data_IF_659416992987
#
_entry.id   IF_659416992987
#
_cell.length_a   1.000
_cell.length_b   1.000
_cell.length_c   1.000
_cell.angle_alpha   90.00
_cell.angle_beta   90.00
_cell.angle_gamma   90.00
#
_symmetry.space_group_name_H-M   'P 1'
#
loop_
_entity.id
_entity.type
_entity.pdbx_description
1 polymer ?
#
# COMPACT_ATOMS: atom_id res chain seq x y z
N UNK A 1 6.41 21.42 72.58
CA UNK A 1 7.14 21.36 71.46
C UNK A 1 5.70 21.24 70.17
N UNK A 2 6.01 22.08 69.09
CA UNK A 2 4.73 21.43 68.33
C UNK A 2 5.92 20.48 66.89
N UNK A 3 5.85 19.67 66.69
CA UNK A 3 6.16 18.65 65.74
C UNK A 3 5.75 18.83 64.54
N UNK A 4 6.26 19.65 63.52
CA UNK A 4 6.11 19.66 61.91
C UNK A 4 5.84 18.33 61.48
N UNK A 5 5.19 17.75 61.69
CA UNK A 5 4.98 16.86 59.83
C UNK A 5 5.17 17.33 59.03
N UNK A 6 6.02 17.39 57.85
CA UNK A 6 5.95 17.56 56.66
C UNK A 6 5.72 16.93 55.44
N UNK A 7 4.62 16.96 55.43
CA UNK A 7 3.93 15.50 54.63
C UNK A 7 4.13 16.41 53.23
N UNK A 8 5.87 15.62 52.78
CA UNK A 8 6.05 15.97 51.22
C UNK A 8 5.24 15.38 50.71
N UNK A 9 3.91 15.67 49.97
CA UNK A 9 3.39 14.74 49.12
C UNK A 9 4.12 15.15 47.86
N UNK A 10 5.21 14.13 47.51
CA UNK A 10 5.21 13.81 46.29
C UNK A 10 3.97 13.82 44.99
N UNK A 11 4.50 14.69 43.93
CA UNK A 11 3.62 14.62 42.98
C UNK A 11 3.86 13.28 42.33
N UNK A 12 2.73 12.69 42.22
CA UNK A 12 2.99 11.55 41.12
C UNK A 12 3.29 11.87 40.05
N UNK A 13 4.04 11.83 39.26
CA UNK A 13 4.33 12.09 38.01
C UNK A 13 3.10 11.23 37.37
N UNK A 14 1.87 11.27 37.34
CA UNK A 14 0.80 10.33 36.67
C UNK A 14 2.27 10.97 34.72
N UNK A 15 2.72 9.86 34.73
CA UNK A 15 3.19 9.53 33.31
C UNK A 15 1.73 8.71 32.95
N UNK A 16 1.01 10.22 32.60
CA UNK A 16 0.30 9.68 31.04
C UNK A 16 0.91 9.53 30.42
N UNK A 17 1.03 7.86 30.37
CA UNK A 17 1.48 7.69 28.43
C UNK A 17 0.56 8.05 27.66
N UNK A 18 0.74 8.82 27.02
CA UNK A 18 0.04 9.42 25.93
C UNK A 18 0.71 8.07 25.16
N UNK A 19 0.01 7.43 25.12
CA UNK A 19 0.28 6.37 24.30
C UNK A 19 -0.28 6.76 23.03
N UNK A 20 1.05 7.40 22.28
CA UNK A 20 0.97 7.04 20.98
C UNK A 20 -0.16 6.21 20.14
N UNK A 21 -0.89 6.46 19.91
CA UNK A 21 -1.79 5.58 19.54
C UNK A 21 -1.39 5.85 18.33
N UNK A 22 -0.25 4.30 17.77
CA UNK A 22 -0.33 4.58 15.94
C UNK A 22 -1.35 5.02 15.58
N UNK A 23 -1.25 5.82 14.25
CA UNK A 23 -2.17 5.56 13.87
C UNK A 23 -2.77 4.51 13.25
N UNK A 24 -3.95 4.46 13.82
CA UNK A 24 -4.77 2.62 13.49
C UNK A 24 -4.95 2.37 11.83
N UNK A 25 -3.69 1.72 12.39
CA UNK A 25 -3.06 0.80 10.69
C UNK A 25 -4.33 0.41 10.70
N UNK A 26 -5.04 0.94 9.46
CA UNK A 26 -5.72 -0.55 8.52
C UNK A 26 -5.07 -1.59 8.73
N UNK A 27 -6.29 -2.39 9.24
CA UNK A 27 -6.20 -3.58 8.90
C UNK A 27 -5.84 -4.80 7.65
N UNK A 28 -6.19 -3.83 7.01
CA UNK A 28 -5.55 -3.82 5.28
C UNK A 28 -4.42 -4.20 4.94
N UNK A 29 -3.97 -5.79 4.52
CA UNK A 29 -3.30 -6.14 3.67
C UNK A 29 -2.96 -6.99 2.50
N UNK A 30 -2.25 -6.73 1.70
CA UNK A 30 -2.05 -7.08 0.32
C UNK A 30 -1.35 -8.83 0.47
N UNK A 31 -2.13 -9.23 0.53
CA UNK A 31 -2.05 -11.20 0.21
C UNK A 31 -1.44 -11.63 -0.98
N UNK A 32 -1.62 -10.90 -1.75
CA UNK A 32 -0.87 -11.40 -2.72
C UNK A 32 -0.56 -10.25 -3.85
N UNK A 33 0.13 -9.61 -4.98
CA UNK A 33 0.17 -8.95 -6.07
C UNK A 33 1.34 -9.11 -6.85
N UNK A 34 0.90 -8.74 -7.94
CA UNK A 34 1.80 -9.85 -9.25
C UNK A 34 1.97 -8.46 -10.72
N UNK A 35 2.75 -7.79 -11.01
CA UNK A 35 2.56 -7.22 -12.29
C UNK A 35 2.38 -8.56 -13.47
N UNK A 36 1.61 -8.04 -14.36
CA UNK A 36 0.93 -9.44 -15.17
C UNK A 36 0.65 -8.13 -16.62
N UNK A 37 0.75 -8.91 -17.75
CA UNK A 37 -0.39 -8.70 -19.06
C UNK A 37 -1.68 -8.67 -19.11
N UNK A 38 -2.33 -9.47 -18.48
CA UNK A 38 -3.75 -9.29 -18.18
C UNK A 38 -4.65 -9.97 -16.97
N UNK A 39 -5.63 -10.04 -16.71
CA UNK A 39 -6.21 -10.40 -15.91
C UNK A 39 -7.66 -11.04 -16.42
N UNK A 40 -7.97 -12.31 -15.93
CA UNK A 40 -8.61 -12.98 -16.54
C UNK A 40 -9.55 -13.90 -15.44
N UNK A 41 -10.81 -13.86 -15.36
CA UNK A 41 -11.66 -14.32 -14.64
C UNK A 41 -10.76 -13.73 -12.99
N UNK A 42 -11.01 -12.42 -12.60
CA UNK A 42 -10.10 -12.05 -11.56
C UNK A 42 -9.04 -13.10 -10.93
N UNK A 43 -8.17 -13.38 -12.44
CA UNK A 43 -7.33 -14.01 -12.03
C UNK A 43 -5.72 -13.12 -12.79
N UNK A 44 -4.41 -13.05 -12.30
CA UNK A 44 -3.41 -12.97 -13.47
C UNK A 44 -2.89 -13.46 -13.46
N UNK A 45 -2.56 -13.55 -15.26
CA UNK A 45 -1.85 -14.10 -16.20
C UNK A 45 -0.56 -13.92 -16.48
N UNK A 46 0.14 -14.61 -16.92
CA UNK A 46 1.49 -14.04 -17.32
C UNK A 46 2.13 -13.42 -16.95
N UNK A 47 2.11 -13.47 -15.22
CA UNK A 47 3.36 -12.86 -14.09
C UNK A 47 4.34 -12.36 -14.45
N UNK A 48 5.28 -11.84 -14.40
CA UNK A 48 6.92 -11.60 -14.79
C UNK A 48 6.99 -10.33 -13.85
N UNK A 49 8.43 -10.14 -14.07
CA UNK A 49 9.39 -8.78 -14.20
C UNK A 49 9.99 -7.98 -14.63
N UNK A 50 9.90 -8.90 -16.11
CA UNK A 50 10.86 -8.21 -17.14
C UNK A 50 9.47 -8.74 -17.82
N UNK A 51 9.45 -7.64 -18.83
CA UNK A 51 8.43 -7.22 -20.05
C UNK A 51 9.40 -6.64 -21.17
N UNK A 52 8.69 -7.30 -22.43
CA UNK A 52 9.14 -6.56 -23.36
C UNK A 52 8.62 -4.92 -24.13
N UNK A 53 8.97 -4.40 -24.70
CA UNK A 53 8.54 -2.92 -24.69
C UNK A 53 7.68 -2.67 -25.56
N UNK A 54 7.08 -3.73 -26.26
CA UNK A 54 5.91 -4.13 -27.44
C UNK A 54 4.91 -4.42 -26.68
N UNK A 55 4.81 -4.74 -24.84
CA UNK A 55 3.84 -5.35 -23.93
C UNK A 55 2.52 -4.84 -23.87
N UNK A 56 2.55 -3.26 -24.61
CA UNK A 56 1.47 -2.38 -24.68
C UNK A 56 0.68 -2.09 -23.49
N UNK A 57 0.75 -2.93 -22.59
CA UNK A 57 0.29 -2.51 -21.32
C UNK A 57 0.28 -3.18 -20.29
N UNK A 58 0.84 -3.06 -19.18
CA UNK A 58 0.29 -3.61 -17.80
C UNK A 58 -0.35 -3.91 -17.09
N UNK A 59 -0.83 -5.06 -16.31
CA UNK A 59 -1.90 -4.54 -14.83
C UNK A 59 -0.91 -4.83 -13.60
N UNK A 60 -1.50 -4.21 -12.43
CA UNK A 60 -1.12 -4.75 -11.65
C UNK A 60 -2.23 -4.97 -10.35
N UNK A 61 -1.93 -5.96 -10.22
CA UNK A 61 -3.27 -7.33 -9.43
C UNK A 61 -2.44 -7.20 -8.15
N UNK A 62 -3.85 -6.73 -7.12
CA UNK A 62 -3.61 -6.74 -5.75
C UNK A 62 -4.58 -7.82 -5.21
N UNK A 63 -4.75 -8.86 -4.42
CA UNK A 63 -5.38 -9.47 -3.23
C UNK A 63 -5.71 -8.62 -2.28
N UNK A 64 -6.28 -7.93 -1.34
CA UNK A 64 -6.56 -7.67 -0.15
C UNK A 64 -7.35 -8.27 0.93
N UNK A 65 -7.06 -8.67 2.28
CA UNK A 65 -7.86 -8.90 3.17
C UNK A 65 -7.55 -7.81 4.17
N UNK A 66 -8.39 -8.02 4.92
CA UNK A 66 -8.43 -7.33 6.47
C UNK A 66 -8.96 -5.78 5.95
N UNK A 67 -9.84 -5.78 5.09
CA UNK A 67 -9.81 -4.30 5.00
C UNK A 67 -11.38 -3.75 5.50
N UNK A 68 -11.54 -2.35 6.05
CA UNK A 68 -12.48 -2.09 6.50
C UNK A 68 -13.43 -1.53 5.57
N UNK A 69 -14.08 -2.29 4.72
CA UNK A 69 -14.89 -1.92 3.71
C UNK A 69 -16.48 -1.34 3.65
N UNK A 70 -16.72 -0.26 3.23
CA UNK A 70 -15.96 0.18 1.77
C UNK A 70 -14.86 1.14 2.07
N UNK A 71 -13.63 0.55 1.29
CA UNK A 71 -12.45 1.96 1.36
C UNK A 71 -11.72 1.69 0.07
N UNK A 72 -11.11 2.11 -0.01
CA UNK A 72 -9.61 2.17 -1.18
C UNK A 72 -8.62 1.93 -1.14
N UNK A 73 -7.56 1.34 -2.32
CA UNK A 73 -6.57 1.00 -2.36
C UNK A 73 -5.99 1.78 -3.43
N UNK A 74 -4.68 2.12 -3.56
CA UNK A 74 -4.13 3.57 -4.38
C UNK A 74 -3.12 2.68 -5.32
N UNK A 75 -3.11 2.58 -6.20
CA UNK A 75 -1.75 1.48 -7.27
C UNK A 75 -1.11 3.12 -7.48
N UNK A 76 -0.02 3.36 -6.86
CA UNK A 76 0.74 4.30 -8.24
C UNK A 76 1.79 3.59 -9.08
N UNK A 77 2.16 3.93 -10.00
CA UNK A 77 3.01 3.46 -10.85
C UNK A 77 4.40 4.69 -11.59
N UNK A 78 5.45 4.31 -10.78
CA UNK A 78 6.53 4.68 -11.48
C UNK A 78 7.54 4.38 -12.90
N UNK A 79 7.78 4.87 -13.17
CA UNK A 79 8.82 5.33 -14.44
C UNK A 79 10.03 5.94 -14.28
N UNK A 80 11.32 5.25 -14.20
CA UNK A 80 12.91 5.50 -13.66
C UNK A 80 12.37 6.59 -12.46
N UNK A 81 11.95 6.08 -11.62
CA UNK A 81 11.77 6.41 -10.47
C UNK A 81 10.94 7.90 -10.11
N UNK A 82 10.49 8.18 -11.23
CA UNK A 82 8.83 9.58 -11.33
C UNK A 82 7.76 9.18 -11.52
N UNK A 83 6.81 9.36 -10.97
CA UNK A 83 5.24 9.09 -11.03
C UNK A 83 4.71 9.44 -12.35
N UNK A 84 3.93 8.29 -12.84
CA UNK A 84 3.12 8.24 -13.89
C UNK A 84 1.70 8.14 -13.54
N UNK A 85 1.26 7.44 -12.81
CA UNK A 85 0.11 7.18 -12.01
C UNK A 85 -0.62 6.98 -11.06
N UNK A 86 -1.29 7.03 -11.16
CA UNK A 86 -1.95 7.16 -8.91
C UNK A 86 -3.38 7.31 -9.77
N UNK A 87 -4.07 5.69 -8.75
CA UNK A 87 -5.03 4.98 -9.74
C UNK A 87 -5.54 4.88 -8.26
N UNK A 88 -6.63 5.34 -7.52
CA UNK A 88 -7.81 4.70 -6.57
C UNK A 88 -8.34 3.84 -6.82
N UNK A 89 -8.74 2.74 -6.39
CA UNK A 89 -9.40 1.32 -6.70
C UNK A 89 -10.36 1.19 -5.35
N UNK A 90 -11.87 1.52 -5.79
CA UNK A 90 -12.62 0.38 -4.76
C UNK A 90 -12.24 -0.48 -3.97
N UNK A 91 -12.51 -0.68 -2.82
CA UNK A 91 -12.63 -1.67 -1.75
C UNK A 91 -13.65 -2.14 -1.27
N UNK A 92 -14.60 -3.09 -1.84
CA UNK A 92 -15.82 -3.33 -1.85
C UNK A 92 -15.95 -4.42 -0.68
N UNK A 93 -15.31 -4.99 0.00
CA UNK A 93 -15.91 -5.99 1.18
C UNK A 93 -13.72 -6.43 1.90
N UNK A 94 -14.62 -7.38 3.14
CA UNK A 94 -12.54 -7.76 3.34
C UNK A 94 -12.17 -8.33 2.75
N UNK A 95 -12.34 -9.20 2.15
CA UNK A 95 -11.58 -9.70 0.98
C UNK A 95 -11.82 -9.28 -0.53
N UNK A 96 -10.52 -9.28 -1.24
CA UNK A 96 -11.35 -8.38 -2.43
C UNK A 96 -10.12 -8.12 -3.38
N UNK A 97 -10.04 -8.86 -4.75
CA UNK A 97 -9.21 -8.46 -5.61
C UNK A 97 -9.12 -7.30 -6.34
N UNK A 98 -8.23 -6.92 -6.76
CA UNK A 98 -8.25 -5.54 -7.46
C UNK A 98 -7.05 -5.10 -8.36
N UNK A 99 -7.17 -4.48 -9.97
CA UNK A 99 -6.11 -4.34 -10.49
C UNK A 99 -6.22 -3.05 -11.15
N UNK A 100 -5.01 -2.34 -11.32
CA UNK A 100 -4.76 -0.90 -12.34
C UNK A 100 -4.43 -1.72 -13.75
N UNK A 101 -4.61 -0.40 -14.54
CA UNK A 101 -3.89 -0.78 -15.92
C UNK A 101 -3.40 0.69 -16.34
N UNK A 102 -1.67 0.03 -16.66
CA UNK A 102 -0.89 1.19 -17.29
C UNK A 102 -0.50 0.92 -19.31
N UNK A 103 -0.98 1.75 -19.28
CA UNK A 103 -0.60 1.81 -20.88
C UNK A 103 1.27 1.97 -21.06
N UNK A 104 2.29 1.00 -21.48
CA UNK A 104 3.26 1.58 -22.21
C UNK A 104 4.01 1.21 -23.32
N UNK A 105 4.20 2.75 -23.53
CA UNK A 105 4.56 3.24 -24.79
C UNK A 105 6.10 2.53 -25.14
N UNK A 106 6.15 2.24 -26.35
CA UNK A 106 7.50 1.50 -26.50
C UNK A 106 9.13 2.33 -26.29
N UNK A 107 8.72 2.97 -26.22
CA UNK A 107 9.87 3.94 -25.64
C UNK A 107 10.25 4.23 -24.26
N UNK A 108 9.44 3.62 -23.32
CA UNK A 108 9.78 3.55 -22.36
C UNK A 108 9.97 2.22 -21.53
N UNK A 109 11.57 2.03 -21.78
CA UNK A 109 12.31 1.02 -21.15
C UNK A 109 13.17 1.30 -20.22
N UNK A 110 13.49 0.39 -19.81
CA UNK A 110 14.17 -0.01 -17.94
C UNK A 110 13.41 0.25 -17.19
N UNK A 111 13.64 0.67 -16.34
CA UNK A 111 13.24 0.42 -14.36
C UNK A 111 12.26 0.91 -14.33
N UNK A 112 10.74 0.09 -13.77
CA UNK A 112 9.24 0.53 -13.42
C UNK A 112 9.49 -0.08 -11.89
N UNK A 113 8.54 0.85 -11.03
CA UNK A 113 8.18 0.24 -9.92
C UNK A 113 6.70 0.45 -9.83
N UNK A 114 5.54 -0.63 -8.87
CA UNK A 114 4.46 -0.06 -9.02
C UNK A 114 4.27 0.13 -7.30
N UNK A 115 3.62 0.57 -6.71
CA UNK A 115 2.91 0.21 -4.95
C UNK A 115 1.63 0.35 -5.06
N UNK A 116 0.90 -0.32 -4.27
CA UNK A 116 -0.14 -0.65 -3.15
C UNK A 116 0.13 0.20 -2.55
N UNK A 117 -1.10 1.41 -2.08
CA UNK A 117 -0.97 2.49 -1.05
C UNK A 117 -2.42 2.27 -0.41
N UNK A 118 -2.67 2.11 0.98
CA UNK A 118 -3.43 1.91 1.68
C UNK A 118 -4.16 3.61 2.01
N UNK A 119 -5.55 3.41 2.49
CA UNK A 119 -6.38 4.30 3.03
C UNK A 119 -5.37 5.79 3.57
N UNK A 120 -4.84 5.11 4.56
CA UNK A 120 -3.92 5.98 5.65
C UNK A 120 -2.39 6.20 4.85
N UNK A 121 -2.66 6.31 3.74
CA UNK A 121 -0.78 6.99 3.00
C UNK A 121 0.01 5.65 3.28
N UNK A 122 -0.23 4.23 3.95
CA UNK A 122 0.81 3.10 4.02
C UNK A 122 1.16 2.57 2.59
N UNK A 123 2.48 2.01 2.25
CA UNK A 123 2.89 1.39 1.44
C UNK A 123 2.64 -0.34 1.87
N UNK A 124 1.05 -0.77 1.22
CA UNK A 124 1.31 -2.34 1.35
C UNK A 124 1.95 -3.06 0.99
N UNK A 125 1.89 -2.86 -0.34
CA UNK A 125 3.03 -3.69 -1.06
C UNK A 125 3.97 -3.15 -2.49
N UNK A 126 4.56 -3.52 -3.01
CA UNK A 126 5.86 -2.88 -3.79
C UNK A 126 5.78 -4.07 -4.91
N UNK A 127 6.21 -3.88 -6.20
CA UNK A 127 7.19 -4.49 -7.30
C UNK A 127 7.64 -3.94 -8.17
N UNK A 128 8.82 -4.09 -8.36
CA UNK A 128 9.88 -3.69 -9.30
C UNK A 128 9.84 -4.77 -10.58
N UNK A 129 10.09 -4.02 -11.48
CA UNK A 129 10.00 -4.68 -12.73
C UNK A 129 10.92 -3.73 -13.73
N UNK A 130 11.34 -4.25 -15.28
CA UNK A 130 11.81 -4.06 -15.75
C UNK A 130 11.19 -4.26 -17.54
N UNK A 131 11.08 -3.26 -18.09
CA UNK A 131 10.81 -2.93 -19.49
C UNK A 131 12.14 -3.10 -20.56
N UNK A 132 12.62 -4.33 -21.55
CA UNK A 132 13.38 -4.53 -22.26
C UNK A 132 13.64 -5.32 -22.94
#
# INVERSE_FOLDING_TARGET
MAAFTLVVALPTLVFSQEQKQEPERSGMRVVRDVVTTGVVNREPIDGATVFPPSVGALYYFTEVEGANAPTQIIHIWYYNQRKTAEIPLSVGATHWRTWSRKRILQNWIGPWEVEAVGPDGNVLSSQALDVH
#
